data_IF_620784594086
#
_entry.id   IF_620784594086
#
_cell.length_a   1.000
_cell.length_b   1.000
_cell.length_c   1.000
_cell.angle_alpha   90.00
_cell.angle_beta   90.00
_cell.angle_gamma   90.00
#
_symmetry.space_group_name_H-M   'P 1'
#
loop_
_entity.id
_entity.type
_entity.pdbx_description
1 polymer ?
#
# COMPACT_ATOMS: atom_id res chain seq x y z
N UNK A 1 -1.76 -9.62 2.78
CA UNK A 1 -3.38 -9.76 3.32
C UNK A 1 -4.53 -9.31 2.96
N UNK A 2 -5.18 -10.11 1.80
CA UNK A 2 -5.70 -9.82 0.70
C UNK A 2 -7.02 -9.26 1.20
N UNK A 3 -7.69 -9.76 1.86
CA UNK A 3 -8.63 -9.17 2.60
C UNK A 3 -8.66 -7.63 2.90
N UNK A 4 -7.41 -7.28 3.58
CA UNK A 4 -7.11 -5.72 4.18
C UNK A 4 -7.02 -5.04 3.11
N UNK A 5 -6.14 -5.56 1.90
CA UNK A 5 -5.87 -5.21 0.75
C UNK A 5 -7.34 -4.66 0.42
N UNK A 6 -8.01 -5.39 0.03
CA UNK A 6 -9.24 -5.02 -0.84
C UNK A 6 -10.06 -4.42 -0.28
N UNK A 7 -10.20 -4.38 0.99
CA UNK A 7 -11.02 -3.55 2.18
C UNK A 7 -10.73 -1.68 2.30
N UNK A 8 -9.60 -1.67 1.78
CA UNK A 8 -8.53 -0.12 1.75
C UNK A 8 -8.81 0.34 0.66
N UNK A 9 -8.50 -0.08 -0.16
CA UNK A 9 -8.80 -0.24 -2.23
C UNK A 9 -9.84 0.16 -2.06
N UNK A 10 -11.20 -0.13 -1.17
CA UNK A 10 -12.67 -0.14 -1.88
C UNK A 10 -13.07 1.57 -0.78
N UNK A 11 -12.61 1.44 0.31
CA UNK A 11 -12.78 2.42 1.46
C UNK A 11 -11.89 3.88 1.30
N UNK A 12 -10.69 3.82 0.55
CA UNK A 12 -10.01 4.76 0.15
C UNK A 12 -10.17 5.31 -0.50
N UNK A 13 -9.77 7.05 -0.58
CA UNK A 13 -10.24 7.48 -1.40
C UNK A 13 -8.63 7.55 -2.51
N UNK A 14 -8.48 8.14 -3.66
CA UNK A 14 -6.72 8.19 -4.57
C UNK A 14 -6.23 9.32 -3.62
N UNK A 15 -6.85 10.05 -2.67
CA UNK A 15 -5.74 11.05 -2.22
C UNK A 15 -4.96 10.27 -0.66
N UNK A 16 -5.35 9.56 -0.13
CA UNK A 16 -4.61 8.38 0.85
C UNK A 16 -3.85 7.47 0.46
N UNK A 17 -3.08 7.99 1.88
CA UNK A 17 -1.47 7.30 2.02
C UNK A 17 -1.68 5.88 3.09
N UNK A 18 -2.00 4.84 2.75
CA UNK A 18 -1.37 3.54 4.07
C UNK A 18 0.28 3.86 4.28
N UNK A 19 0.37 3.56 5.97
CA UNK A 19 1.40 3.25 6.21
C UNK A 19 1.56 2.09 6.68
N UNK A 20 2.24 0.94 6.53
CA UNK A 20 2.68 -0.19 7.12
C UNK A 20 3.82 -0.35 7.67
N UNK A 21 3.56 -0.63 9.05
CA UNK A 21 4.86 -0.89 10.23
C UNK A 21 5.20 -2.44 9.91
N UNK A 22 6.36 -2.73 10.00
CA UNK A 22 6.60 -4.49 9.66
C UNK A 22 5.76 -5.58 8.81
N UNK A 23 4.93 -5.41 8.39
CA UNK A 23 4.05 -6.19 7.50
C UNK A 23 3.75 -5.41 6.09
N UNK A 24 4.55 -5.46 5.20
CA UNK A 24 4.18 -5.12 3.85
C UNK A 24 2.91 -5.60 3.38
N UNK A 25 2.26 -4.83 2.75
CA UNK A 25 1.41 -5.26 1.24
C UNK A 25 2.06 -5.83 0.47
N UNK A 26 2.22 -7.36 0.26
CA UNK A 26 2.87 -7.53 -1.10
C UNK A 26 2.15 -7.94 -2.82
N UNK A 27 1.19 -7.35 -2.89
CA UNK A 27 0.07 -6.62 -3.84
C UNK A 27 0.54 -5.51 -4.05
N UNK A 28 0.60 -4.71 -3.12
CA UNK A 28 1.20 -3.34 -2.89
C UNK A 28 2.34 -2.87 -3.93
N UNK A 29 2.21 -1.49 -4.45
CA UNK A 29 3.94 -1.22 -4.50
C UNK A 29 4.00 -0.05 -4.25
N UNK A 30 4.81 -0.25 -2.67
CA UNK A 30 5.01 1.09 -1.95
C UNK A 30 5.98 2.39 -2.58
N UNK A 31 5.56 3.07 -2.45
CA UNK A 31 5.81 4.72 -2.94
C UNK A 31 6.91 5.14 -2.38
N UNK A 32 7.48 4.57 -1.17
CA UNK A 32 8.30 4.80 -0.15
C UNK A 32 8.73 3.83 0.85
N UNK A 33 9.80 3.05 1.01
CA UNK A 33 10.24 2.50 2.35
C UNK A 33 10.96 3.15 3.33
N UNK A 34 11.35 3.00 4.24
CA UNK A 34 12.34 3.62 5.32
C UNK A 34 12.26 2.57 6.14
N UNK A 35 13.29 2.75 6.90
CA UNK A 35 13.67 1.61 8.18
C UNK A 35 14.67 0.79 7.95
N UNK A 36 15.30 0.03 8.70
CA UNK A 36 16.29 -0.96 8.54
C UNK A 36 16.02 -1.91 8.84
N UNK A 37 15.73 -3.51 8.47
CA UNK A 37 15.51 -5.31 9.39
C UNK A 37 13.84 -5.07 10.03
N UNK A 38 13.65 -5.06 11.01
CA UNK A 38 12.01 -5.24 11.28
C UNK A 38 11.48 -4.23 11.60
N UNK A 39 12.06 -3.46 11.62
CA UNK A 39 11.29 -1.74 11.51
C UNK A 39 11.15 -1.49 10.32
N UNK A 40 11.39 -1.84 9.03
CA UNK A 40 10.72 -1.31 7.62
C UNK A 40 9.34 -0.76 7.98
N UNK A 41 9.38 0.43 7.24
CA UNK A 41 7.96 0.82 7.37
C UNK A 41 7.58 0.99 5.71
N UNK A 42 6.98 0.85 5.06
CA UNK A 42 5.98 1.09 3.52
C UNK A 42 4.99 2.21 3.95
N UNK A 43 5.21 2.81 2.91
CA UNK A 43 4.23 4.28 2.45
C UNK A 43 3.53 3.92 1.25
N UNK A 44 2.47 3.65 1.39
CA UNK A 44 1.38 2.99 -0.26
C UNK A 44 0.06 4.15 -0.71
N UNK A 45 1.26 4.89 -1.78
CA UNK A 45 -0.39 5.70 -2.31
C UNK A 45 -1.45 5.19 -3.08
N UNK A 46 -2.36 5.36 -2.37
CA UNK A 46 -3.67 4.47 -3.15
C UNK A 46 -3.94 5.16 -4.60
N UNK A 47 -3.62 6.45 -4.68
CA UNK A 47 -3.48 6.71 -6.29
C UNK A 47 -2.65 5.89 -7.42
N UNK A 48 -1.22 5.59 -6.61
CA UNK A 48 -0.28 4.88 -7.66
C UNK A 48 -1.01 3.26 -7.56
N UNK A 49 -1.24 2.88 -6.17
CA UNK A 49 -1.83 1.57 -6.31
C UNK A 49 -3.02 1.07 -7.11
N UNK A 50 -3.86 2.19 -6.92
CA UNK A 50 -4.84 1.89 -8.26
C UNK A 50 -4.89 2.27 -9.65
N UNK A 51 -4.04 2.83 -10.24
CA UNK A 51 -3.33 2.86 -11.51
C UNK A 51 -2.46 1.77 -11.89
N UNK A 52 -1.83 0.84 -11.18
CA UNK A 52 -1.54 -0.04 -11.66
C UNK A 52 -2.98 -1.09 -11.97
N UNK A 53 -4.13 -1.17 -11.08
CA UNK A 53 -5.35 -2.18 -11.48
C UNK A 53 -5.38 -1.28 -12.86
N UNK A 54 -5.91 -0.03 -13.69
CA UNK A 54 -5.79 -0.13 -14.90
C UNK A 54 -5.43 -1.02 -16.12
N UNK A 55 -4.36 -1.34 -15.88
CA UNK A 55 -3.35 -2.29 -17.38
C UNK A 55 -4.40 -2.98 -17.12
N UNK A 56 -5.49 -3.28 -17.74
CA UNK A 56 -6.09 -4.52 -18.25
C UNK A 56 -7.50 -4.06 -18.93
#
# INVERSE_FOLDING_TARGET
MPQLEKKLEFELEDGARVIACRFPFPHWTPDHTTGEGIDTVWAYDMSACRTQGKRA
#
